data_IF_078902061030
#
_entry.id   IF_078902061030
#
_cell.length_a   1.000
_cell.length_b   1.000
_cell.length_c   1.000
_cell.angle_alpha   90.00
_cell.angle_beta   90.00
_cell.angle_gamma   90.00
#
_symmetry.space_group_name_H-M   'P 1'
#
loop_
_entity.id
_entity.type
_entity.pdbx_description
1 polymer ?
#
# COMPACT_ATOMS: atom_id res chain seq x y z
N UNK A 1 16.28 13.80 -2.65
CA UNK A 1 15.73 14.17 -1.79
C UNK A 1 14.44 14.66 -1.15
N UNK A 2 13.35 13.44 -0.68
CA UNK A 2 12.02 13.66 -0.79
C UNK A 2 11.51 14.22 0.68
N UNK A 3 10.80 15.41 0.36
CA UNK A 3 10.34 15.98 1.45
C UNK A 3 8.49 15.70 1.72
N UNK A 4 7.86 15.35 0.73
CA UNK A 4 6.47 14.35 1.23
C UNK A 4 6.40 13.67 -0.28
N UNK A 5 5.67 12.57 -0.41
CA UNK A 5 4.97 12.46 -1.56
C UNK A 5 3.65 13.37 -2.12
N UNK A 6 3.43 13.12 -3.27
CA UNK A 6 1.94 13.78 -3.74
C UNK A 6 1.00 12.89 -3.48
N UNK A 7 0.13 13.93 -2.95
CA UNK A 7 -1.40 12.69 -2.41
C UNK A 7 -2.13 12.35 -3.49
N UNK A 8 -2.78 11.17 -3.53
CA UNK A 8 -4.06 11.26 -3.80
C UNK A 8 -5.32 12.02 -3.78
N UNK A 9 -5.69 13.12 -4.78
CA UNK A 9 -6.55 13.58 -4.66
C UNK A 9 -8.05 13.50 -5.67
N UNK A 10 -7.80 11.83 -6.47
CA UNK A 10 -8.13 11.81 -7.33
C UNK A 10 -9.67 11.07 -6.87
N UNK A 11 -9.50 10.54 -6.22
CA UNK A 11 -10.60 9.54 -5.14
C UNK A 11 -10.46 10.09 -3.42
N UNK A 12 -10.53 11.02 -3.15
CA UNK A 12 -10.25 11.53 -1.85
C UNK A 12 -10.88 10.81 -1.13
N UNK A 13 -11.41 10.02 -1.03
CA UNK A 13 -12.81 8.76 -0.01
C UNK A 13 -11.83 7.32 -0.29
N UNK A 14 -11.16 7.18 -0.92
CA UNK A 14 -10.08 5.63 -1.50
C UNK A 14 -9.07 6.30 -1.96
N UNK A 15 -8.10 7.17 -1.23
CA UNK A 15 -6.53 7.55 -1.64
C UNK A 15 -5.64 6.27 -2.02
N UNK A 16 -4.76 6.14 -3.41
CA UNK A 16 -4.14 4.98 -3.51
C UNK A 16 -2.67 5.46 -3.67
N UNK A 17 -2.00 6.21 -2.74
CA UNK A 17 -0.95 7.34 -2.48
C UNK A 17 -0.08 6.20 -1.65
N UNK A 18 1.03 6.37 -1.35
CA UNK A 18 1.92 5.77 -0.75
C UNK A 18 1.68 5.83 1.01
N UNK A 19 1.22 6.54 1.35
CA UNK A 19 0.64 6.88 2.38
C UNK A 19 -0.25 5.48 3.32
N UNK A 20 -1.02 5.58 2.00
CA UNK A 20 -2.43 4.05 2.24
C UNK A 20 -1.20 2.83 2.88
N UNK A 21 -1.81 1.84 3.59
CA UNK A 21 -1.42 0.28 3.45
C UNK A 21 -1.37 -0.29 1.80
N UNK A 22 -0.48 -0.69 1.15
CA UNK A 22 -0.03 -1.22 0.14
C UNK A 22 0.55 -2.46 0.19
N UNK A 23 0.12 -3.34 -0.76
CA UNK A 23 1.02 -4.07 -1.35
C UNK A 23 1.81 -3.91 -2.83
N UNK A 24 3.08 -4.14 -3.06
CA UNK A 24 3.27 -3.91 -4.71
C UNK A 24 3.01 -5.08 -5.07
N UNK A 25 2.76 -5.17 -6.79
CA UNK A 25 2.61 -6.27 -7.41
C UNK A 25 3.89 -6.19 -8.90
N UNK A 26 3.91 -7.11 -9.26
CA UNK A 26 4.70 -7.44 -10.27
C UNK A 26 4.33 -8.74 -11.28
N UNK A 27 4.03 -8.41 -12.49
CA UNK A 27 3.86 -9.72 -13.74
C UNK A 27 4.65 -10.13 -13.38
N UNK A 28 6.50 -10.30 -13.00
CA UNK A 28 7.72 -11.57 -12.55
C UNK A 28 8.02 -11.77 -11.07
N UNK A 29 8.50 -12.75 -10.60
CA UNK A 29 8.87 -13.32 -9.29
C UNK A 29 10.02 -12.55 -8.61
N UNK A 30 10.19 -10.92 -8.23
CA UNK A 30 11.09 -10.31 -8.03
C UNK A 30 9.88 -9.88 -6.43
N UNK A 31 10.91 -9.70 -5.82
CA UNK A 31 10.74 -9.12 -4.39
C UNK A 31 11.15 -6.88 -4.45
N UNK A 32 10.34 -6.48 -3.49
CA UNK A 32 10.49 -5.58 -3.15
C UNK A 32 11.49 -4.81 -2.48
N UNK A 33 12.54 -4.21 -2.75
CA UNK A 33 13.89 -3.88 -1.43
C UNK A 33 13.84 -2.55 -1.14
N UNK A 34 13.56 -2.48 -0.01
CA UNK A 34 13.32 -0.95 0.44
C UNK A 34 14.43 -0.38 2.02
N UNK A 35 14.93 0.64 1.71
CA UNK A 35 16.00 0.79 2.90
C UNK A 35 15.48 2.44 2.96
N UNK A 36 15.75 2.93 3.93
CA UNK A 36 15.66 4.38 4.59
C UNK A 36 16.99 4.65 4.74
N UNK A 37 17.78 5.78 4.65
CA UNK A 37 19.13 5.93 4.92
C UNK A 37 18.94 7.20 6.05
N UNK A 38 17.95 8.35 5.60
CA UNK A 38 18.03 9.23 5.93
C UNK A 38 16.19 9.88 6.49
N UNK A 39 15.57 10.54 7.50
CA UNK A 39 14.40 10.60 7.65
C UNK A 39 13.46 8.96 8.30
N UNK A 40 12.22 9.65 8.33
CA UNK A 40 11.30 9.23 8.49
C UNK A 40 11.63 7.49 7.71
N UNK A 41 11.01 6.57 8.66
CA UNK A 41 11.22 4.92 8.11
C UNK A 41 9.80 4.61 7.65
N UNK A 42 9.65 3.92 6.15
CA UNK A 42 8.43 2.98 6.07
C UNK A 42 8.19 2.00 7.20
N UNK A 43 7.11 2.01 7.16
CA UNK A 43 5.80 1.11 7.87
C UNK A 43 5.67 -0.12 7.59
N UNK A 44 5.49 -1.36 8.52
CA UNK A 44 5.02 -2.66 7.63
C UNK A 44 3.86 -3.12 8.79
N UNK A 45 3.16 -4.02 8.16
CA UNK A 45 1.51 -4.04 8.90
C UNK A 45 1.86 -5.63 8.83
N UNK A 46 1.29 -6.74 9.93
CA UNK A 46 1.11 -8.24 9.90
C UNK A 46 -0.09 -8.07 8.95
N UNK A 47 -0.45 -8.63 7.73
CA UNK A 47 -1.64 -9.40 6.97
C UNK A 47 -2.42 -9.30 7.98
N UNK A 48 -2.88 -10.29 9.11
CA UNK A 48 -3.69 -10.57 9.97
C UNK A 48 -4.32 -9.34 10.62
N UNK A 49 -3.68 -8.62 11.06
CA UNK A 49 -3.84 -6.77 11.58
C UNK A 49 -4.53 -5.79 10.24
N UNK A 50 -5.15 -6.12 9.19
CA UNK A 50 -5.39 -5.74 7.97
C UNK A 50 -6.71 -6.59 7.31
N UNK A 51 -7.60 -5.42 6.46
CA UNK A 51 -8.46 -5.62 5.67
C UNK A 51 -8.60 -5.12 4.09
N UNK A 52 -8.33 -5.89 3.44
CA UNK A 52 -8.65 -5.33 2.21
C UNK A 52 -10.02 -3.96 1.96
N UNK A 53 -9.50 -2.93 1.41
CA UNK A 53 -10.39 -1.47 1.50
C UNK A 53 -11.30 -1.89 0.34
N UNK A 54 -11.47 -2.80 -0.39
CA UNK A 54 -12.49 -3.53 -1.82
C UNK A 54 -13.34 -4.27 -1.24
N UNK A 55 -13.19 -4.96 -0.06
CA UNK A 55 -13.78 -6.19 0.46
C UNK A 55 -14.50 -5.83 2.16
N UNK A 56 -14.23 -4.02 2.28
CA UNK A 56 -15.47 -3.60 3.09
C UNK A 56 -16.47 -3.43 2.48
N UNK A 57 -17.71 -3.27 3.09
CA UNK A 57 -19.16 -3.00 2.20
C UNK A 57 -18.70 -1.79 1.62
N UNK A 58 -18.88 -0.82 2.37
CA UNK A 58 -19.56 0.45 2.19
C UNK A 58 -18.40 1.08 1.28
N UNK A 59 -17.20 0.70 1.09
CA UNK A 59 -16.33 1.30 0.06
C UNK A 59 -16.44 0.27 -0.86
N UNK A 60 -17.10 -1.04 -1.14
CA UNK A 60 -17.25 -1.96 -2.27
C UNK A 60 -18.12 -1.29 -3.02
N UNK A 61 -18.97 -0.85 -1.92
CA UNK A 61 -20.38 -0.17 -2.79
C UNK A 61 -20.42 1.29 -3.24
N UNK A 62 -19.93 1.75 -2.74
CA UNK A 62 -18.88 3.56 -3.23
C UNK A 62 -18.12 3.08 -4.26
N UNK A 63 -17.19 2.39 -4.45
CA UNK A 63 -16.72 1.86 -5.66
C UNK A 63 -17.29 1.13 -7.27
N UNK A 64 -18.49 0.35 -6.47
CA UNK A 64 -19.62 0.32 -7.45
C UNK A 64 -20.30 1.60 -7.81
N UNK A 65 -20.83 2.19 -7.36
CA UNK A 65 -20.95 3.77 -7.75
C UNK A 65 -20.15 4.53 -8.83
N UNK A 66 -19.23 4.42 -8.43
CA UNK A 66 -17.71 5.41 -9.47
C UNK A 66 -17.93 4.25 -10.63
N UNK A 67 -17.78 3.20 -10.57
CA UNK A 67 -17.66 2.43 -11.89
C UNK A 67 -19.02 2.16 -12.69
N UNK A 68 -20.14 2.22 -12.83
CA UNK A 68 -21.29 2.54 -12.99
C UNK A 68 -21.36 1.46 -14.33
N UNK A 69 -20.98 0.61 -14.74
CA UNK A 69 -20.67 -0.29 -15.35
C UNK A 69 -21.32 -1.85 -15.07
N UNK A 70 -21.07 -2.47 -15.61
CA UNK A 70 -21.85 -4.35 -15.78
C UNK A 70 -21.05 -5.04 -14.27
N UNK A 71 -21.57 -5.85 -13.61
CA UNK A 71 -20.86 -6.34 -12.60
C UNK A 71 -19.57 -7.55 -13.29
N UNK A 72 -19.84 -7.87 -14.33
CA UNK A 72 -18.73 -8.69 -14.96
C UNK A 72 -17.37 -7.77 -15.03
N UNK A 73 -17.49 -6.78 -15.14
CA UNK A 73 -16.10 -5.71 -15.36
C UNK A 73 -15.59 -5.10 -13.96
N UNK A 74 -16.65 -5.55 -12.82
CA UNK A 74 -16.41 -4.38 -11.84
C UNK A 74 -14.88 -5.03 -10.98
N UNK A 75 -14.36 -6.26 -11.17
CA UNK A 75 -12.29 -7.39 -10.87
C UNK A 75 -11.99 -6.08 -11.64
N UNK A 76 -11.87 -6.01 -13.08
CA UNK A 76 -10.86 -5.59 -13.56
C UNK A 76 -10.90 -4.05 -13.43
N UNK A 77 -12.04 -2.99 -13.26
CA UNK A 77 -11.69 -1.35 -12.69
C UNK A 77 -11.28 -2.09 -10.81
N UNK A 78 -11.44 -2.67 -10.73
CA UNK A 78 -10.43 -2.31 -9.43
C UNK A 78 -8.68 -2.88 -9.47
N UNK A 79 -8.18 -3.95 -10.53
CA UNK A 79 -7.28 -3.65 -10.86
C UNK A 79 -7.08 -2.73 -11.60
N UNK A 80 -7.21 -2.32 -12.93
CA UNK A 80 -6.60 -1.45 -13.53
C UNK A 80 -6.62 0.56 -12.83
N UNK A 81 -7.37 0.46 -11.58
CA UNK A 81 -7.13 1.34 -10.57
C UNK A 81 -6.44 1.32 -10.14
N UNK A 82 -5.87 0.07 -9.54
CA UNK A 82 -5.24 -0.20 -8.12
C UNK A 82 -5.97 -0.77 -6.95
N UNK A 83 -6.70 -0.13 -6.60
CA UNK A 83 -7.90 -0.16 -5.22
C UNK A 83 -7.45 -1.72 -4.60
N UNK A 84 -7.43 -2.72 -5.50
CA UNK A 84 -7.19 -3.73 -4.80
C UNK A 84 -5.88 -4.04 -4.28
N UNK A 85 -5.36 -3.37 -4.43
CA UNK A 85 -3.85 -3.24 -3.53
C UNK A 85 -4.05 -2.53 -1.97
N UNK A 86 -4.97 -1.97 -1.88
CA UNK A 86 -4.81 -1.04 -0.48
C UNK A 86 -5.62 -2.12 0.72
N UNK A 87 -5.33 -1.76 2.24
CA UNK A 87 -5.72 -2.13 2.81
C UNK A 87 -5.93 -1.10 3.76
N UNK A 88 -6.98 -1.43 4.74
CA UNK A 88 -7.32 -1.16 5.97
C UNK A 88 -6.55 -1.56 7.39
N UNK A 89 -5.74 -0.72 8.31
CA UNK A 89 -5.72 -1.57 9.32
C UNK A 89 -6.70 -1.55 10.35
N UNK A 90 -6.44 -2.67 11.11
CA UNK A 90 -7.55 -2.72 12.34
C UNK A 90 -7.51 -2.40 13.19
N UNK A 91 -8.91 -1.75 13.83
CA UNK A 91 -8.57 -0.69 14.90
C UNK A 91 -7.53 -0.77 16.02
N UNK A 92 -6.64 -2.00 15.98
CA UNK A 92 -5.86 -1.98 17.14
C UNK A 92 -4.62 -2.61 16.64
N UNK A 93 -4.24 -3.19 15.17
CA UNK A 93 -3.15 -2.74 14.53
C UNK A 93 -1.81 -2.09 14.86
N UNK A 94 -0.84 -2.88 14.83
CA UNK A 94 0.36 -2.45 15.41
C UNK A 94 1.51 -2.19 14.42
N UNK A 95 1.69 -1.00 13.67
CA UNK A 95 2.28 -0.89 12.32
C UNK A 95 3.97 -1.07 13.20
N UNK A 96 4.96 -1.79 12.54
CA UNK A 96 6.16 -2.09 12.82
C UNK A 96 7.27 -1.05 11.88
N UNK A 97 8.08 -0.26 12.85
CA UNK A 97 8.79 0.48 11.85
C UNK A 97 10.24 -0.02 11.10
N UNK A 98 10.44 0.00 9.65
CA UNK A 98 11.34 -0.77 8.86
C UNK A 98 12.84 0.00 9.65
N UNK A 99 13.08 1.22 10.62
CA UNK A 99 13.66 1.41 10.91
C UNK A 99 14.71 2.24 9.86
N UNK A 100 15.72 2.67 9.88
CA UNK A 100 16.72 3.71 8.79
C UNK A 100 17.97 3.00 9.06
N UNK A 101 18.27 2.77 8.27
CA UNK A 101 19.98 1.72 7.67
C UNK A 101 19.53 0.25 7.46
N UNK A 102 18.21 -0.03 7.38
CA UNK A 102 17.93 -0.97 7.26
C UNK A 102 17.47 -1.76 6.20
N UNK A 103 18.20 -2.46 5.13
CA UNK A 103 17.40 -3.26 4.08
C UNK A 103 16.68 -4.31 4.33
N UNK A 104 15.22 -4.02 3.79
CA UNK A 104 14.21 -5.05 4.30
C UNK A 104 13.70 -5.83 2.32
N UNK A 105 13.91 -7.11 2.13
CA UNK A 105 13.25 -7.70 1.39
C UNK A 105 11.60 -8.10 1.48
N UNK A 106 10.73 -7.36 0.34
CA UNK A 106 9.24 -7.31 0.62
C UNK A 106 8.44 -8.43 -0.10
N UNK A 107 8.15 -9.29 0.18
CA UNK A 107 7.27 -10.16 -0.96
C UNK A 107 6.01 -9.05 -1.53
N UNK A 108 6.25 -9.16 -3.16
CA UNK A 108 4.99 -8.52 -3.86
C UNK A 108 3.60 -9.67 -4.12
N UNK A 109 2.59 -9.14 -4.15
CA UNK A 109 1.42 -9.98 -4.81
C UNK A 109 2.24 -10.68 -6.42
N UNK A 110 2.23 -11.72 -6.44
CA UNK A 110 2.75 -12.51 -7.32
C UNK A 110 2.15 -13.92 -7.60
N UNK A 111 1.49 -14.82 -8.58
CA UNK A 111 0.74 -16.11 -7.99
C UNK A 111 2.00 -17.19 -7.63
N UNK A 112 3.38 -16.93 -7.86
CA UNK A 112 4.54 -17.59 -7.45
C UNK A 112 5.43 -17.55 -6.35
N UNK A 113 4.88 -16.54 -5.42
CA UNK A 113 5.05 -15.66 -4.04
C UNK A 113 4.37 -17.16 -3.11
N UNK A 114 5.17 -17.95 -2.10
CA UNK A 114 4.97 -18.53 -1.68
C UNK A 114 4.64 -17.91 -0.01
N UNK A 115 4.57 -16.93 -0.16
CA UNK A 115 4.16 -16.13 1.66
C UNK A 115 3.29 -14.84 0.88
N UNK A 116 2.26 -14.32 1.45
CA UNK A 116 1.42 -13.02 1.60
C UNK A 116 2.44 -11.91 1.18
N UNK A 117 2.18 -11.21 0.38
CA UNK A 117 2.51 -9.50 -0.22
C UNK A 117 2.40 -9.02 1.13
N UNK A 118 3.94 -8.07 1.23
CA UNK A 118 4.11 -7.61 2.34
C UNK A 118 3.01 -5.88 2.35
N UNK A 119 2.24 -6.07 3.43
CA UNK A 119 1.26 -4.58 3.57
C UNK A 119 2.24 -3.55 4.41
N UNK A 120 2.96 -2.45 3.47
CA UNK A 120 3.89 -1.80 3.54
C UNK A 120 2.94 0.01 3.70
N UNK A 121 3.89 0.59 4.22
CA UNK A 121 3.36 2.49 3.33
C UNK A 121 4.45 3.40 3.47
N UNK A 122 4.77 4.60 3.16
CA UNK A 122 5.56 5.35 3.50
C UNK A 122 4.92 6.27 4.94
N UNK A 123 5.70 6.47 5.61
CA UNK A 123 5.93 7.45 6.75
C UNK A 123 4.90 8.50 6.55
N UNK A 124 4.46 9.63 7.33
CA UNK A 124 3.74 10.73 7.85
C UNK A 124 5.60 11.35 7.72
N UNK A 125 5.28 12.43 7.09
CA UNK A 125 6.25 13.04 7.57
C UNK A 125 6.65 13.96 8.59
N UNK A 126 6.36 13.42 10.07
CA UNK A 126 6.42 14.37 11.34
C UNK A 126 7.63 15.34 11.79
N UNK A 127 8.80 14.49 10.97
CA UNK A 127 10.41 15.70 11.40
C UNK A 127 10.57 16.72 11.12
N UNK A 128 10.05 17.33 9.97
CA UNK A 128 10.47 17.79 9.06
C UNK A 128 11.77 17.77 7.98
N UNK A 129 12.33 16.47 8.63
CA UNK A 129 12.85 16.13 7.61
C UNK A 129 13.01 15.64 6.31
N UNK A 130 13.95 15.88 5.46
CA UNK A 130 13.98 15.07 4.40
C UNK A 130 14.06 13.46 4.36
N UNK A 131 14.12 12.85 3.59
CA UNK A 131 13.58 11.35 3.07
C UNK A 131 14.91 11.03 1.98
N UNK A 132 15.69 10.48 2.60
CA UNK A 132 16.49 9.16 1.46
C UNK A 132 15.91 7.99 1.71
N UNK A 133 15.93 7.70 0.57
CA UNK A 133 15.70 6.13 0.15
C UNK A 133 16.16 5.28 -0.94
N UNK A 134 16.34 4.24 -0.93
CA UNK A 134 16.34 3.20 -1.97
C UNK A 134 15.09 2.25 -2.20
N UNK A 135 14.53 2.07 -3.26
CA UNK A 135 13.04 1.11 -3.55
C UNK A 135 13.53 1.03 -4.88
N UNK A 136 13.64 -0.49 -5.09
CA UNK A 136 13.77 -1.62 -6.59
C UNK A 136 13.31 -2.48 -6.54
#
# INVERSE_FOLDING_TARGET
LIKCYERDDAYPFFPTDVYSFHVDRSPLPVDTFLCTYHGDSSEILPNSQAEQKVLVPEIRDELKKLYGGADEGFESFLSEYFFDLHYLAKPKARPISLGVGHLWKLAVDHPESQVPPCLHRAPKENTGQVRLLMIC
#
